data_IF_837801812326
#
_entry.id   IF_837801812326
#
_cell.length_a   1.000
_cell.length_b   1.000
_cell.length_c   1.000
_cell.angle_alpha   90.00
_cell.angle_beta   90.00
_cell.angle_gamma   90.00
#
_symmetry.space_group_name_H-M   'P 1'
#
loop_
_entity.id
_entity.type
_entity.pdbx_description
1 polymer ?
#
# COMPACT_ATOMS: atom_id res chain seq x y z
N UNK A 1 8.85 -14.53 -9.66
CA UNK A 1 8.49 -14.33 -8.24
C UNK A 1 8.22 -13.10 -8.00
N UNK A 2 8.25 -12.25 -7.26
CA UNK A 2 7.47 -10.88 -6.55
C UNK A 2 8.81 -10.78 -5.66
N UNK A 3 9.89 -11.64 -5.28
CA UNK A 3 10.71 -11.49 -4.64
C UNK A 3 11.89 -12.75 -5.49
N UNK A 4 13.27 -12.59 -5.44
CA UNK A 4 14.53 -12.91 -5.76
C UNK A 4 14.55 -14.26 -4.19
N UNK A 5 15.18 -15.44 -4.73
CA UNK A 5 15.57 -17.21 -3.51
C UNK A 5 16.44 -16.27 -2.35
N UNK A 6 17.10 -15.00 -2.57
CA UNK A 6 17.80 -14.42 -1.74
C UNK A 6 17.12 -13.75 -0.88
N UNK A 7 15.76 -12.76 -1.49
CA UNK A 7 14.99 -12.00 -0.41
C UNK A 7 14.00 -12.93 1.02
N UNK A 8 13.68 -14.20 -0.47
CA UNK A 8 13.03 -14.92 0.73
C UNK A 8 13.67 -15.79 1.61
N UNK A 9 15.05 -15.91 1.43
CA UNK A 9 16.01 -16.86 2.78
C UNK A 9 15.75 -15.69 3.51
N UNK A 10 15.49 -14.54 3.75
CA UNK A 10 15.93 -13.59 4.49
C UNK A 10 14.51 -13.50 5.40
N UNK A 11 13.57 -13.83 4.90
CA UNK A 11 11.75 -13.42 5.14
C UNK A 11 11.17 -12.09 4.56
N UNK A 12 11.49 -11.51 3.66
CA UNK A 12 10.98 -10.79 2.74
C UNK A 12 10.34 -11.38 1.78
N UNK A 13 9.38 -11.15 1.40
CA UNK A 13 8.51 -11.84 0.30
C UNK A 13 7.09 -12.36 1.04
N UNK A 14 6.45 -12.23 2.57
CA UNK A 14 5.90 -12.54 2.93
C UNK A 14 5.15 -11.24 3.48
N UNK A 15 4.09 -10.64 2.88
CA UNK A 15 3.15 -9.24 3.01
C UNK A 15 3.46 -8.54 4.51
N UNK A 16 3.33 -9.23 5.39
CA UNK A 16 3.37 -9.19 6.98
C UNK A 16 4.98 -8.81 7.44
N UNK A 17 5.65 -9.26 6.90
CA UNK A 17 7.34 -8.90 7.11
C UNK A 17 7.87 -7.82 6.27
N UNK A 18 6.91 -8.26 5.00
CA UNK A 18 7.38 -7.08 3.72
C UNK A 18 6.88 -5.60 4.00
N UNK A 19 5.90 -5.40 3.97
CA UNK A 19 5.13 -3.96 4.26
C UNK A 19 5.83 -2.98 5.60
N UNK A 20 6.22 -3.91 6.39
CA UNK A 20 6.71 -3.02 7.83
C UNK A 20 7.96 -2.60 7.52
N UNK A 21 8.97 -3.16 6.25
CA UNK A 21 10.09 -2.15 5.87
C UNK A 21 9.94 -1.05 5.48
N UNK A 22 8.36 -0.62 4.38
CA UNK A 22 8.48 0.55 3.92
C UNK A 22 7.77 1.57 5.37
N UNK A 23 6.70 1.21 6.07
CA UNK A 23 6.51 1.49 6.81
C UNK A 23 7.62 2.09 7.99
N UNK A 24 8.48 1.69 8.56
CA UNK A 24 9.51 2.04 9.13
C UNK A 24 10.26 2.88 8.17
N UNK A 25 10.73 2.75 7.28
CA UNK A 25 11.47 3.61 6.39
C UNK A 25 10.66 5.40 6.56
N UNK A 26 8.77 4.99 6.25
CA UNK A 26 8.03 6.26 6.46
C UNK A 26 8.38 7.25 7.37
N UNK A 27 7.96 6.51 8.59
CA UNK A 27 8.49 6.49 9.75
C UNK A 27 9.62 7.00 10.23
N UNK A 28 10.49 6.89 9.90
CA UNK A 28 11.95 7.78 10.04
C UNK A 28 12.56 8.99 9.05
N UNK A 29 11.41 8.84 7.64
CA UNK A 29 11.31 9.86 7.24
C UNK A 29 10.41 11.14 6.92
N UNK A 30 9.62 10.78 8.27
CA UNK A 30 8.77 11.70 9.20
C UNK A 30 9.70 12.15 10.92
N UNK A 31 10.57 11.63 10.63
CA UNK A 31 11.47 11.84 12.17
C UNK A 31 10.11 11.58 13.64
N UNK A 32 9.16 10.34 13.03
CA UNK A 32 8.49 10.17 14.02
C UNK A 32 8.99 9.05 15.25
N UNK A 33 9.08 9.10 16.41
CA UNK A 33 9.04 8.57 17.38
C UNK A 33 7.88 6.53 16.94
N UNK A 34 8.34 5.99 17.82
CA UNK A 34 7.72 4.71 17.36
C UNK A 34 6.14 4.77 17.78
N UNK A 35 5.74 5.58 19.51
CA UNK A 35 4.53 5.91 20.03
C UNK A 35 4.09 6.76 19.26
N UNK A 36 4.25 8.04 18.32
CA UNK A 36 3.77 8.69 17.55
C UNK A 36 3.49 8.57 15.74
N UNK A 37 4.45 7.43 15.28
CA UNK A 37 3.99 6.61 14.35
C UNK A 37 2.57 5.89 14.52
N UNK A 38 2.66 4.95 15.68
CA UNK A 38 1.54 3.98 16.17
C UNK A 38 -0.02 4.62 16.06
N UNK A 39 0.33 6.08 16.58
CA UNK A 39 -0.76 6.74 16.75
C UNK A 39 -1.02 7.35 15.19
N UNK A 40 -0.43 7.86 14.66
CA UNK A 40 -0.53 8.39 13.53
C UNK A 40 -0.91 7.26 12.16
N UNK A 41 -0.64 6.32 12.04
CA UNK A 41 -1.54 5.07 11.46
C UNK A 41 -2.56 4.54 11.92
N UNK A 42 -3.22 4.51 13.65
CA UNK A 42 -4.43 4.65 14.00
C UNK A 42 -5.40 6.09 13.67
N UNK A 43 -4.68 7.28 13.18
CA UNK A 43 -5.07 8.30 13.10
C UNK A 43 -6.08 8.08 11.86
N UNK A 44 -4.93 7.91 10.60
CA UNK A 44 -5.70 6.77 9.46
C UNK A 44 -6.29 6.13 9.62
N UNK A 45 -6.26 4.74 10.09
CA UNK A 45 -7.53 4.17 9.80
C UNK A 45 -8.33 4.12 10.52
N UNK A 46 -8.66 4.99 11.75
CA UNK A 46 -9.99 5.23 12.45
C UNK A 46 -10.90 5.56 11.48
N UNK A 47 -10.97 6.30 10.50
CA UNK A 47 -11.98 6.67 9.12
C UNK A 47 -12.37 5.09 8.43
N UNK A 48 -11.47 4.51 8.48
CA UNK A 48 -11.63 3.17 7.45
C UNK A 48 -12.58 2.46 8.32
N UNK A 49 -12.05 2.42 9.50
CA UNK A 49 -13.20 1.65 10.74
C UNK A 49 -15.15 1.71 10.81
N UNK A 50 -14.82 3.31 10.20
CA UNK A 50 -16.28 4.23 10.60
C UNK A 50 -17.11 3.73 9.02
N UNK A 51 -16.21 4.04 8.16
CA UNK A 51 -16.74 3.45 6.60
C UNK A 51 -17.17 1.91 6.52
N UNK A 52 -16.47 1.13 7.23
CA UNK A 52 -15.92 -0.57 7.16
C UNK A 52 -17.38 -0.68 8.24
N UNK A 53 -17.72 -0.31 9.34
CA UNK A 53 -18.77 -0.31 10.14
C UNK A 53 -20.29 -0.08 9.45
N UNK A 54 -20.41 1.01 8.83
CA UNK A 54 -21.43 1.26 7.67
C UNK A 54 -21.84 0.88 6.71
N UNK A 55 -20.86 -0.31 6.06
CA UNK A 55 -21.35 -0.97 5.07
C UNK A 55 -21.56 -2.97 5.32
N UNK A 56 -22.64 -2.81 4.77
CA UNK A 56 -23.40 -4.13 5.14
C UNK A 56 -22.61 -5.29 4.19
N UNK A 57 -21.58 -5.12 3.61
CA UNK A 57 -20.84 -6.14 3.06
C UNK A 57 -19.32 -6.06 3.85
N UNK A 58 -19.40 -5.21 4.54
CA UNK A 58 -17.95 -5.31 5.23
C UNK A 58 -18.00 -6.77 6.57
N UNK A 59 -16.82 -7.60 6.42
CA UNK A 59 -17.10 -8.46 7.99
C UNK A 59 -16.54 -8.32 8.83
N UNK A 60 -15.37 -7.46 9.18
CA UNK A 60 -14.77 -7.47 10.20
C UNK A 60 -15.13 -5.64 10.83
N UNK A 61 -16.18 -4.61 10.41
CA UNK A 61 -16.66 -3.82 10.37
C UNK A 61 -16.92 -3.31 11.91
N UNK A 62 -16.02 -3.32 13.00
CA UNK A 62 -15.84 -2.70 14.29
C UNK A 62 -15.37 -1.71 14.13
N UNK A 63 -16.22 -0.33 14.77
CA UNK A 63 -15.49 0.46 14.70
C UNK A 63 -14.32 1.10 15.92
N UNK A 64 -13.37 1.40 16.05
CA UNK A 64 -12.41 1.73 16.08
C UNK A 64 -11.90 3.53 16.38
N UNK A 65 -11.46 3.44 17.86
CA UNK A 65 -10.50 5.07 17.76
C UNK A 65 -9.11 4.53 17.28
N UNK A 66 -8.36 5.95 17.13
CA UNK A 66 -7.18 6.01 16.90
C UNK A 66 -6.22 5.16 17.88
N UNK A 67 -6.47 5.88 18.88
CA UNK A 67 -5.66 4.73 20.18
C UNK A 67 -6.28 3.82 20.52
N UNK A 68 -7.35 2.96 20.00
CA UNK A 68 -7.35 1.70 20.15
C UNK A 68 -6.66 0.77 18.81
N UNK A 69 -6.77 1.43 17.55
CA UNK A 69 -6.10 0.80 16.96
C UNK A 69 -3.97 0.75 17.39
N UNK A 70 -3.88 1.74 17.89
CA UNK A 70 -2.62 1.90 18.08
C UNK A 70 -2.09 1.21 19.25
N UNK A 71 -3.00 1.03 19.81
CA UNK A 71 -2.69 -0.18 21.30
C UNK A 71 -2.35 -1.04 21.45
N UNK A 72 -1.23 -1.50 21.66
CA UNK A 72 -0.53 -3.18 21.16
C UNK A 72 -0.73 -3.58 22.45
N UNK A 73 -1.82 -4.52 22.80
CA UNK A 73 -2.68 -5.36 23.86
C UNK A 73 -2.21 -7.05 23.28
N UNK A 74 -2.89 -8.00 24.25
CA UNK A 74 -2.64 -9.60 23.89
C UNK A 74 -3.52 -9.48 22.90
N UNK A 75 -4.80 -8.67 22.42
CA UNK A 75 -5.78 -8.94 21.32
C UNK A 75 -5.22 -8.34 20.02
N UNK A 76 -4.47 -7.00 20.58
CA UNK A 76 -4.45 -6.40 19.31
C UNK A 76 -2.15 -6.29 19.22
N UNK A 77 -2.10 -7.80 19.37
CA UNK A 77 -0.38 -8.09 19.04
C UNK A 77 0.01 -7.71 18.13
N UNK A 78 1.47 -7.18 18.42
CA UNK A 78 2.23 -7.56 16.90
C UNK A 78 2.39 -8.59 16.13
N UNK A 79 2.06 -8.04 14.75
CA UNK A 79 2.56 -9.48 13.73
C UNK A 79 3.94 -8.91 13.09
N UNK A 80 3.96 -8.25 12.53
CA UNK A 80 5.28 -7.69 12.08
C UNK A 80 5.45 -6.32 13.04
N UNK A 81 6.81 -5.81 13.46
CA UNK A 81 6.74 -4.49 13.59
C UNK A 81 7.16 -3.46 12.55
N UNK A 82 6.11 -2.09 12.54
CA UNK A 82 5.37 -1.62 13.76
C UNK A 82 4.07 -1.83 14.01
N UNK A 83 3.69 -3.21 13.02
CA UNK A 83 2.05 -3.03 13.12
C UNK A 83 1.43 -4.53 13.88
N UNK A 84 0.50 -3.36 14.47
CA UNK A 84 -0.10 -4.37 15.75
C UNK A 84 -1.37 -5.07 14.45
N UNK A 85 -2.17 -6.57 15.14
CA UNK A 85 -2.95 -6.85 13.99
C UNK A 85 -4.01 -6.44 13.43
N UNK A 86 -4.78 -5.46 14.09
CA UNK A 86 -5.13 -4.55 13.22
C UNK A 86 -5.51 -3.60 12.26
N UNK A 87 -4.03 -3.08 11.72
CA UNK A 87 -3.70 -3.00 11.12
C UNK A 87 -3.08 -3.75 9.88
N UNK A 88 -3.00 -4.87 9.69
CA UNK A 88 -3.14 -5.94 8.89
C UNK A 88 -4.22 -6.04 7.85
N UNK A 89 -3.68 -6.51 6.94
CA UNK A 89 -4.85 -6.96 5.65
C UNK A 89 -5.50 -8.31 6.57
N UNK A 90 -6.90 -8.09 6.37
CA UNK A 90 -7.80 -9.29 6.99
C UNK A 90 -8.30 -10.20 5.42
N UNK A 91 -7.75 -11.32 5.54
CA UNK A 91 -8.12 -12.09 3.82
C UNK A 91 -8.99 -13.25 4.37
N UNK A 92 -9.44 -13.30 5.69
CA UNK A 92 -10.29 -14.43 5.86
C UNK A 92 -11.93 -14.82 5.41
N UNK A 93 -12.18 -13.98 4.46
CA UNK A 93 -13.23 -13.45 4.06
C UNK A 93 -14.23 -14.63 3.06
N UNK A 94 -15.64 -14.87 3.05
CA UNK A 94 -15.98 -15.11 1.71
C UNK A 94 -16.95 -14.31 0.88
N UNK A 95 -16.04 -13.77 0.25
CA UNK A 95 -16.92 -12.71 -0.80
C UNK A 95 -16.93 -12.06 -2.30
N UNK A 96 -17.50 -12.06 -2.58
CA UNK A 96 -17.38 -11.78 -4.11
C UNK A 96 -17.85 -10.46 -4.76
N UNK A 97 -17.49 -10.34 -5.96
CA UNK A 97 -18.18 -8.65 -6.50
C UNK A 97 -18.00 -9.03 -8.33
N UNK A 98 -18.73 -8.27 -8.96
CA UNK A 98 -18.40 -8.67 -10.49
C UNK A 98 -18.96 -6.95 -11.03
N UNK A 99 -18.09 -6.42 -12.05
CA UNK A 99 -18.35 -5.34 -13.07
C UNK A 99 -19.17 -6.03 -14.51
N UNK A 100 -19.96 -5.14 -14.90
CA UNK A 100 -20.78 -6.00 -16.03
C UNK A 100 -20.19 -4.38 -16.88
N UNK A 101 -19.13 -4.70 -17.77
CA UNK A 101 -18.72 -3.77 -18.60
C UNK A 101 -19.44 -4.09 -20.30
N UNK A 102 -19.75 -2.82 -20.66
CA UNK A 102 -20.22 -2.97 -22.69
C UNK A 102 -20.08 -1.72 -22.73
N UNK A 103 -20.45 -1.75 -24.42
CA UNK A 103 -20.36 -0.64 -25.31
C UNK A 103 -21.49 0.18 -24.90
N UNK A 104 -21.59 1.59 -25.31
CA UNK A 104 -22.98 2.46 -25.13
C UNK A 104 -24.46 1.51 -26.17
N UNK A 105 -23.74 1.52 -27.61
CA UNK A 105 -24.59 0.82 -28.74
C UNK A 105 -24.91 -0.28 -28.04
N UNK A 106 -24.51 -1.25 -27.64
CA UNK A 106 -24.84 -2.43 -27.07
C UNK A 106 -25.63 -2.00 -25.49
N UNK A 107 -25.42 -1.31 -25.10
CA UNK A 107 -26.23 -1.09 -23.66
C UNK A 107 -27.64 -0.57 -23.82
N UNK A 108 -27.86 0.25 -25.11
CA UNK A 108 -29.00 0.81 -25.74
C UNK A 108 -29.72 -0.48 -26.80
N UNK A 109 -29.32 -1.11 -27.19
CA UNK A 109 -29.74 -2.66 -27.78
C UNK A 109 -30.78 -3.64 -26.64
N UNK A 110 -29.91 -3.35 -25.34
CA UNK A 110 -30.47 -4.05 -24.51
C UNK A 110 -31.15 -3.44 -23.70
N UNK A 111 -31.48 -1.94 -23.58
CA UNK A 111 -32.25 -1.69 -23.09
C UNK A 111 -32.26 -0.71 -21.89
N UNK A 112 -30.91 -1.04 -21.80
CA UNK A 112 -29.97 -0.35 -20.17
C UNK A 112 -30.47 0.82 -19.94
N UNK A 113 -31.96 1.25 -18.95
CA UNK A 113 -31.30 2.73 -18.64
C UNK A 113 -30.21 3.50 -18.77
N UNK A 114 -29.57 4.91 -19.32
CA UNK A 114 -28.50 5.42 -19.47
C UNK A 114 -28.73 6.11 -17.98
N UNK A 115 -29.47 6.10 -16.84
CA UNK A 115 -29.01 6.21 -15.79
C UNK A 115 -28.70 5.27 -14.63
N UNK A 116 -27.87 4.23 -15.20
CA UNK A 116 -27.37 3.43 -14.89
C UNK A 116 -25.91 3.10 -15.02
N UNK A 117 -25.90 4.10 -15.83
CA UNK A 117 -24.22 3.74 -17.14
C UNK A 117 -23.00 4.46 -15.93
N UNK A 118 -21.92 3.96 -15.87
CA UNK A 118 -21.02 5.04 -15.39
C UNK A 118 -20.16 4.46 -16.41
N UNK A 119 -19.18 5.76 -16.39
CA UNK A 119 -17.63 5.31 -17.47
C UNK A 119 -16.66 5.38 -16.79
N UNK A 120 -15.45 5.09 -17.59
CA UNK A 120 -14.18 4.99 -17.07
C UNK A 120 -13.42 5.92 -17.98
N UNK A 121 -13.30 6.95 -17.35
CA UNK A 121 -12.68 8.42 -17.73
C UNK A 121 -11.24 8.24 -18.02
N UNK A 122 -10.79 7.54 -17.10
CA UNK A 122 -9.26 7.59 -17.35
C UNK A 122 -8.58 6.35 -16.85
N UNK A 123 -7.67 5.72 -17.07
CA UNK A 123 -6.63 4.56 -16.36
C UNK A 123 -5.13 4.69 -17.32
N UNK A 124 -4.77 3.63 -15.86
CA UNK A 124 -3.18 3.78 -16.33
C UNK A 124 -2.65 2.13 -15.47
N UNK A 125 -1.89 1.63 -15.77
CA UNK A 125 -1.38 0.66 -14.83
C UNK A 125 0.25 0.75 -15.17
N UNK A 126 1.12 0.59 -14.02
CA UNK A 126 2.48 0.58 -13.85
C UNK A 126 2.82 -0.03 -13.03
N UNK A 127 4.41 -0.62 -13.02
CA UNK A 127 5.04 -1.36 -12.20
C UNK A 127 5.88 -1.33 -11.43
N UNK A 128 6.39 -1.05 -10.07
CA UNK A 128 7.64 -0.64 -9.47
C UNK A 128 8.53 -1.64 -10.22
N UNK A 129 10.16 -1.44 -9.90
CA UNK A 129 11.01 -2.42 -9.69
C UNK A 129 10.48 -4.00 -8.63
N UNK A 130 10.67 -4.86 -9.55
CA UNK A 130 10.09 -6.07 -9.29
C UNK A 130 10.63 -6.14 -7.67
N UNK A 131 11.92 -6.45 -7.47
CA UNK A 131 12.82 -6.71 -6.58
C UNK A 131 12.28 -5.78 -5.49
N UNK A 132 12.03 -5.62 -3.95
CA UNK A 132 12.11 -4.79 -2.81
C UNK A 132 13.63 -4.11 -2.95
N UNK A 133 14.67 -4.54 -2.91
CA UNK A 133 16.06 -4.87 -3.00
C UNK A 133 16.60 -3.63 -4.53
N UNK A 134 15.49 -3.55 -4.79
CA UNK A 134 16.37 -2.53 -6.56
C UNK A 134 15.04 -0.94 -6.10
N UNK A 135 14.68 -1.05 -5.19
CA UNK A 135 13.73 0.50 -5.23
C UNK A 135 14.50 1.34 -4.74
N UNK A 136 14.47 2.41 -5.49
CA UNK A 136 15.07 4.13 -4.61
C UNK A 136 15.28 4.23 -3.96
N UNK A 137 14.01 3.84 -2.94
CA UNK A 137 13.41 4.04 -1.39
C UNK A 137 12.72 3.19 -1.15
N UNK A 138 12.15 3.18 0.04
CA UNK A 138 11.45 2.55 1.06
C UNK A 138 9.91 3.28 1.30
N UNK A 139 9.89 4.74 1.32
CA UNK A 139 9.22 5.27 1.63
C UNK A 139 8.32 6.02 0.08
N UNK A 140 8.53 5.34 -0.94
CA UNK A 140 7.83 6.29 -2.02
C UNK A 140 7.57 5.16 -3.10
N UNK A 141 7.06 5.66 -4.38
CA UNK A 141 6.91 4.65 -5.40
C UNK A 141 6.34 5.53 -6.56
N UNK A 142 7.70 5.70 -7.29
CA UNK A 142 7.74 6.79 -8.83
C UNK A 142 6.43 5.89 -9.45
N UNK A 143 6.65 4.48 -9.18
CA UNK A 143 5.56 3.64 -10.34
C UNK A 143 3.82 4.39 -10.20
N UNK A 144 3.86 4.56 -8.85
CA UNK A 144 2.22 4.90 -8.28
C UNK A 144 2.21 6.12 -9.09
N UNK A 145 3.15 7.24 -8.55
CA UNK A 145 3.24 8.93 -8.95
C UNK A 145 2.46 8.84 -10.65
N UNK A 146 3.46 7.80 -11.50
CA UNK A 146 3.27 7.93 -13.09
C UNK A 146 2.15 7.33 -12.95
N UNK A 147 1.98 6.24 -12.72
CA UNK A 147 0.39 5.62 -13.09
C UNK A 147 -0.78 6.51 -12.83
N UNK A 148 -0.46 7.38 -11.37
CA UNK A 148 -2.22 7.96 -11.30
C UNK A 148 -2.01 9.73 -12.37
N UNK A 149 -1.20 9.96 -12.10
CA UNK A 149 -0.52 10.93 -13.30
C UNK A 149 -1.23 10.89 -14.70
N UNK A 150 -0.51 9.57 -15.28
CA UNK A 150 -1.47 9.17 -16.71
C UNK A 150 -2.95 8.50 -16.63
N UNK A 151 -3.26 8.01 -15.78
CA UNK A 151 -4.58 8.05 -14.93
C UNK A 151 -5.50 9.52 -15.43
N UNK A 152 -5.24 10.36 -14.59
CA UNK A 152 -5.73 11.89 -14.47
C UNK A 152 -5.43 12.41 -15.99
N UNK A 153 -4.48 12.22 -16.29
CA UNK A 153 -4.53 13.08 -17.51
C UNK A 153 -4.95 12.39 -19.05
N UNK A 154 -5.17 11.15 -19.03
CA UNK A 154 -6.34 10.50 -19.59
C UNK A 154 -8.18 11.02 -19.32
N UNK A 155 -7.79 11.20 -18.32
CA UNK A 155 -9.42 11.89 -17.87
C UNK A 155 -9.53 13.39 -17.88
N UNK A 156 -8.55 13.77 -18.35
CA UNK A 156 -8.31 15.50 -18.30
C UNK A 156 -8.83 15.97 -17.18
N UNK A 157 -8.61 15.32 -15.92
CA UNK A 157 -8.90 15.64 -14.79
C UNK A 157 -7.55 16.43 -13.70
N UNK A 158 -7.80 16.75 -12.67
CA UNK A 158 -6.86 17.15 -11.81
C UNK A 158 -7.13 16.55 -10.35
N UNK A 159 -6.30 16.25 -9.65
CA UNK A 159 -6.56 15.67 -8.13
C UNK A 159 -7.81 16.43 -7.46
N UNK A 160 -7.88 17.63 -7.73
CA UNK A 160 -8.99 18.36 -7.20
C UNK A 160 -9.67 18.45 -7.84
N UNK A 161 -10.13 17.90 -8.57
CA UNK A 161 -11.34 17.82 -9.54
C UNK A 161 -12.02 16.34 -8.67
N UNK A 162 -11.68 15.59 -8.12
CA UNK A 162 -11.83 14.02 -7.81
C UNK A 162 -13.07 14.06 -6.40
N UNK A 163 -13.59 13.51 -6.67
CA UNK A 163 -14.78 13.78 -4.74
C UNK A 163 -14.94 12.77 -4.09
N UNK A 164 -14.54 11.40 -4.97
CA UNK A 164 -14.53 10.33 -3.92
C UNK A 164 -13.39 9.68 -3.97
N UNK A 165 -12.91 8.88 -3.06
CA UNK A 165 -11.39 8.14 -3.00
C UNK A 165 -11.48 6.95 -2.75
N UNK A 166 -11.03 5.83 -3.29
CA UNK A 166 -10.60 5.02 -2.60
C UNK A 166 -9.26 4.07 -3.22
N UNK A 167 -8.52 4.61 -1.81
CA UNK A 167 -6.81 3.91 -1.80
C UNK A 167 -6.88 2.57 -1.12
N UNK A 168 -6.39 1.33 -2.25
CA UNK A 168 -6.13 0.13 -1.81
C UNK A 168 -4.76 0.01 -0.28
N UNK A 169 -5.47 -0.53 0.78
CA UNK A 169 -5.09 -0.24 1.76
C UNK A 169 -5.00 -1.49 2.68
N UNK A 170 -4.33 -2.07 2.12
CA UNK A 170 -3.80 -3.47 2.78
C UNK A 170 -2.75 -3.29 4.32
N UNK A 171 -2.56 -1.77 4.20
CA UNK A 171 -1.48 -1.69 5.12
C UNK A 171 -1.48 0.01 5.17
N UNK A 172 -0.98 0.40 6.12
CA UNK A 172 -1.17 1.92 6.33
C UNK A 172 0.12 2.38 5.80
N UNK A 173 1.10 2.00 5.41
CA UNK A 173 2.15 2.34 4.50
C UNK A 173 1.84 2.64 3.02
N UNK A 174 0.79 1.82 2.63
CA UNK A 174 0.23 1.44 1.09
C UNK A 174 -0.72 2.71 0.84
N UNK A 175 -1.10 3.14 2.18
CA UNK A 175 -1.91 4.26 1.53
C UNK A 175 -1.25 5.57 1.79
N UNK A 176 -0.27 5.77 2.99
CA UNK A 176 0.49 6.76 2.85
C UNK A 176 1.48 6.93 1.76
N UNK A 177 2.07 6.18 1.18
CA UNK A 177 2.69 6.14 0.17
C UNK A 177 2.01 6.64 -1.47
N UNK A 178 0.36 5.96 -1.46
CA UNK A 178 -0.40 6.52 -2.44
C UNK A 178 -0.92 7.75 -2.16
N UNK A 179 -0.82 8.44 -0.67
CA UNK A 179 -1.29 10.03 -0.45
C UNK A 179 -0.01 10.85 -1.23
N UNK A 180 0.96 10.53 -1.04
CA UNK A 180 2.14 11.04 -0.99
C UNK A 180 2.32 10.99 -2.75
N UNK A 181 2.21 10.16 -3.48
CA UNK A 181 1.56 10.10 -4.77
C UNK A 181 1.11 10.99 -5.36
N UNK A 182 -0.37 11.09 -5.01
CA UNK A 182 -1.60 12.01 -5.09
C UNK A 182 -1.03 13.17 -5.27
N UNK A 183 -0.31 13.50 -3.88
CA UNK A 183 -0.36 15.20 -3.44
C UNK A 183 -1.44 15.27 -2.33
N UNK A 184 -2.08 14.48 -1.99
CA UNK A 184 -3.09 14.63 -1.22
C UNK A 184 -2.72 14.58 0.86
N UNK A 185 -3.38 14.91 1.91
CA UNK A 185 -3.12 14.61 2.79
C UNK A 185 -3.52 13.56 3.73
N UNK A 186 -3.35 12.72 4.71
CA UNK A 186 -3.51 11.72 4.99
C UNK A 186 -5.03 11.39 5.73
N UNK A 187 -4.97 12.49 5.81
CA UNK A 187 -6.53 12.96 6.82
C UNK A 187 -7.14 13.86 5.69
N UNK A 188 -7.30 13.94 4.70
CA UNK A 188 -7.97 14.24 3.43
C UNK A 188 -9.74 14.01 3.97
N UNK A 189 -10.12 15.75 3.81
CA UNK A 189 -11.92 15.83 3.79
C UNK A 189 -12.57 14.76 3.57
N UNK A 190 -12.29 14.45 1.97
CA UNK A 190 -13.41 14.00 1.28
C UNK A 190 -13.17 12.12 1.75
N UNK A 191 -12.64 11.77 2.76
CA UNK A 191 -11.71 10.39 3.32
C UNK A 191 -10.97 9.60 2.07
N UNK A 192 -10.49 8.36 2.12
CA UNK A 192 -9.36 7.99 1.58
C UNK A 192 -10.16 6.31 1.40
N UNK A 193 -11.16 6.21 1.07
CA UNK A 193 -11.81 4.70 1.05
C UNK A 193 -13.28 4.84 1.04
N UNK A 194 -13.91 4.23 0.01
CA UNK A 194 -15.43 3.82 0.32
C UNK A 194 -16.30 2.84 0.66
N UNK A 195 -14.92 1.74 0.53
CA UNK A 195 -15.62 0.48 1.09
C UNK A 195 -14.95 0.25 2.27
N UNK A 196 -14.18 0.61 3.24
CA UNK A 196 -13.34 0.39 4.52
C UNK A 196 -12.41 0.03 4.45
N UNK A 197 -11.31 -0.35 3.57
CA UNK A 197 -10.59 -0.58 3.73
C UNK A 197 -10.06 -2.24 3.81
N UNK A 198 -9.08 -2.95 3.93
CA UNK A 198 -8.97 -4.57 3.86
C UNK A 198 -8.93 -5.16 5.04
N UNK A 199 -7.99 -4.14 6.00
CA UNK A 199 -8.45 -4.92 7.80
C UNK A 199 -9.65 -5.24 8.13
N UNK A 200 -10.82 -4.05 7.96
CA UNK A 200 -11.92 -3.67 8.13
C UNK A 200 -13.04 -4.20 7.48
N UNK A 201 -12.86 -3.88 6.38
CA UNK A 201 -14.06 -4.24 5.00
C UNK A 201 -14.27 -5.88 5.19
N UNK A 202 -12.58 -6.41 5.08
CA UNK A 202 -12.00 -8.14 4.92
C UNK A 202 -12.06 -7.81 3.06
N UNK A 203 -11.00 -8.53 2.51
CA UNK A 203 -10.92 -8.66 1.26
C UNK A 203 -10.32 -9.83 1.00
N UNK A 204 -10.79 -10.55 0.07
CA UNK A 204 -10.25 -11.31 -0.81
C UNK A 204 -9.75 -11.49 -1.36
N UNK A 205 -8.25 -11.48 -0.69
CA UNK A 205 -6.52 -11.45 -1.48
C UNK A 205 -6.17 -10.55 -2.28
N UNK A 206 -6.98 -11.06 -3.57
CA UNK A 206 -6.62 -10.17 -4.60
C UNK A 206 -7.87 -9.58 -5.58
N UNK A 207 -9.32 -9.43 -4.98
CA UNK A 207 -10.23 -9.19 -5.32
C UNK A 207 -10.65 -7.87 -4.56
N UNK A 208 -10.50 -7.11 -3.74
CA UNK A 208 -10.86 -6.13 -2.48
C UNK A 208 -11.06 -5.02 -3.74
N UNK A 209 -10.04 -4.34 -4.55
CA UNK A 209 -10.49 -3.07 -5.57
C UNK A 209 -11.57 -3.42 -6.37
N UNK A 210 -11.92 -4.76 -6.76
CA UNK A 210 -13.26 -4.79 -7.63
C UNK A 210 -14.89 -4.44 -6.58
N UNK A 211 -14.55 -4.50 -5.20
CA UNK A 211 -15.72 -4.12 -4.46
C UNK A 211 -15.29 -2.78 -4.76
N UNK A 212 -14.18 -2.15 -4.40
CA UNK A 212 -14.28 -0.90 -4.39
C UNK A 212 -14.68 0.30 -5.87
N UNK A 213 -14.66 -0.81 -6.68
CA UNK A 213 -15.25 -0.25 -8.07
C UNK A 213 -16.93 -0.57 -7.77
N UNK A 214 -17.24 -1.37 -7.70
CA UNK A 214 -18.88 -1.99 -7.49
C UNK A 214 -19.66 -0.70 -6.26
N UNK A 215 -18.99 -0.61 -5.31
CA UNK A 215 -19.70 0.70 -4.50
C UNK A 215 -19.10 2.16 -4.98
N UNK A 216 -17.96 2.46 -5.40
CA UNK A 216 -18.10 3.99 -6.20
C UNK A 216 -19.22 3.84 -7.62
N UNK A 217 -19.31 2.92 -8.19
CA UNK A 217 -20.58 2.67 -9.28
C UNK A 217 -21.76 3.22 -8.73
N UNK A 218 -22.12 2.73 -7.71
CA UNK A 218 -23.44 2.72 -7.24
C UNK A 218 -23.58 4.79 -6.20
N UNK A 219 -22.37 4.69 -5.69
CA UNK A 219 -22.35 5.99 -5.17
C UNK A 219 -22.78 7.16 -6.97
N UNK A 220 -22.16 6.92 -7.62
CA UNK A 220 -22.19 7.99 -8.74
C UNK A 220 -23.18 7.99 -9.26
N UNK A 221 -23.51 6.71 -9.61
CA UNK A 221 -25.44 7.19 -9.72
C UNK A 221 -26.14 7.70 -8.74
N UNK A 222 -25.75 7.28 -7.93
CA UNK A 222 -26.99 8.03 -6.69
C UNK A 222 -26.76 9.75 -6.65
N UNK A 223 -25.23 10.32 -6.38
CA UNK A 223 -24.84 11.47 -6.87
C UNK A 223 -25.68 12.17 -8.31
N UNK A 224 -25.15 11.54 -8.97
CA UNK A 224 -26.30 11.99 -10.31
C UNK A 224 -27.85 12.42 -10.17
N UNK A 225 -28.66 11.75 -9.67
CA UNK A 225 -29.83 12.25 -9.14
C UNK A 225 -29.72 12.88 -8.38
N UNK A 226 -28.96 13.29 -7.42
CA UNK A 226 -28.81 14.57 -6.39
C UNK A 226 -28.56 15.96 -6.98
N UNK A 227 -27.34 15.74 -7.71
CA UNK A 227 -26.60 17.08 -8.33
C UNK A 227 -27.45 17.36 -9.80
N UNK A 228 -28.58 16.74 -9.93
CA UNK A 228 -29.63 17.34 -11.05
C UNK A 228 -30.06 18.93 -10.75
N UNK A 229 -29.17 19.36 -9.67
CA UNK A 229 -30.28 20.70 -8.60
C UNK A 229 -29.20 21.58 -8.63
N UNK A 230 -27.60 20.94 -8.57
CA UNK A 230 -26.33 21.70 -8.30
C UNK A 230 -25.59 21.81 -9.83
N UNK A 231 -25.42 20.82 -10.77
CA UNK A 231 -24.91 21.20 -11.98
C UNK A 231 -23.55 20.76 -12.11
N UNK A 232 -23.20 20.19 -10.70
CA UNK A 232 -21.83 19.42 -11.01
C UNK A 232 -21.45 18.18 -10.95
N UNK A 233 -20.76 17.75 -11.78
CA UNK A 233 -20.31 16.14 -12.05
C UNK A 233 -19.46 15.64 -11.24
N UNK A 234 -20.02 14.30 -10.67
CA UNK A 234 -18.70 13.70 -9.48
C UNK A 234 -17.92 13.26 -10.15
N UNK A 235 -16.63 12.65 -9.98
CA UNK A 235 -15.68 12.00 -10.39
C UNK A 235 -15.16 11.33 -9.20
N UNK A 236 -14.90 9.63 -9.35
CA UNK A 236 -14.36 8.88 -8.49
C UNK A 236 -13.00 7.90 -8.75
N UNK A 237 -12.14 8.34 -7.63
CA UNK A 237 -11.13 6.95 -8.16
C UNK A 237 -10.66 6.23 -7.25
N UNK A 238 -10.15 4.82 -7.89
CA UNK A 238 -9.77 3.87 -7.51
C UNK A 238 -8.47 3.63 -7.60
N UNK A 239 -7.54 3.34 -6.53
CA UNK A 239 -6.64 2.87 -6.30
C UNK A 239 -6.15 1.09 -6.32
N UNK A 240 -5.39 0.46 -7.29
CA UNK A 240 -5.25 -1.16 -7.33
C UNK A 240 -3.66 -1.19 -6.65
N UNK A 241 -3.50 -1.75 -5.70
CA UNK A 241 -2.24 -2.80 -5.50
C UNK A 241 -1.66 -3.40 -5.45
N UNK A 242 -0.96 -4.50 -6.30
CA UNK A 242 -0.24 -5.20 -5.74
C UNK A 242 0.86 -5.89 -5.86
N UNK A 243 1.11 -6.83 -4.94
CA UNK A 243 2.98 -7.34 -4.26
C UNK A 243 3.13 -6.69 -3.19
N UNK A 244 4.30 -5.56 -3.22
CA UNK A 244 5.00 -5.01 -1.81
C UNK A 244 5.11 -3.69 -2.48
N UNK A 245 3.86 -3.42 -2.96
CA UNK A 245 3.87 -1.97 -3.63
C UNK A 245 4.61 -2.05 -5.04
N UNK A 246 4.28 -3.32 -5.69
CA UNK A 246 4.63 -4.04 -6.79
C UNK A 246 4.44 -3.24 -8.19
N UNK A 247 3.00 -3.52 -8.14
CA UNK A 247 2.27 -2.86 -9.17
C UNK A 247 1.14 -2.19 -8.61
N UNK A 248 0.64 -1.36 -9.65
CA UNK A 248 -0.09 -0.01 -9.59
C UNK A 248 -1.17 -0.03 -10.44
N UNK A 249 -2.66 -0.14 -10.45
CA UNK A 249 -3.32 0.66 -11.52
C UNK A 249 -4.13 1.92 -10.89
N UNK A 250 -4.99 2.57 -11.79
CA UNK A 250 -5.66 3.29 -11.62
C UNK A 250 -7.25 3.67 -12.28
N UNK A 251 -8.24 3.45 -11.75
CA UNK A 251 -9.26 3.93 -12.89
C UNK A 251 -10.12 5.20 -12.54
N UNK A 252 -10.31 6.49 -12.80
CA UNK A 252 -10.85 7.01 -12.93
C UNK A 252 -12.45 6.90 -13.52
N UNK A 253 -13.73 7.25 -12.37
CA UNK A 253 -14.94 7.03 -13.25
C UNK A 253 -15.89 8.30 -13.09
N UNK A 254 -16.66 8.42 -13.62
CA UNK A 254 -17.85 9.02 -13.28
C UNK A 254 -19.07 8.51 -14.60
N UNK A 255 -19.94 9.38 -13.47
CA UNK A 255 -21.43 9.18 -14.48
C UNK A 255 -21.46 10.10 -15.95
N UNK A 256 -20.85 11.03 -16.43
CA UNK A 256 -21.22 12.14 -17.18
C UNK A 256 -20.31 10.80 -17.87
N UNK A 257 -20.91 10.82 -19.54
CA UNK A 257 -20.06 10.39 -20.65
C UNK A 257 -18.84 11.11 -21.13
N UNK A 258 -17.73 10.08 -21.54
CA UNK A 258 -16.35 10.39 -22.10
C UNK A 258 -17.31 11.51 -23.65
N UNK A 259 -16.14 12.01 -23.89
CA UNK A 259 -16.40 12.75 -25.15
C UNK A 259 -15.05 12.38 -25.70
N UNK A 260 -15.13 12.30 -26.87
CA UNK A 260 -14.26 11.67 -27.76
C UNK A 260 -14.13 10.79 -27.80
N UNK A 261 -12.37 9.92 -28.40
CA UNK A 261 -12.17 8.82 -28.58
C UNK A 261 -11.60 8.33 -27.07
N UNK A 262 -12.21 7.07 -26.58
CA UNK A 262 -12.01 6.36 -25.34
C UNK A 262 -10.86 5.34 -25.93
N UNK A 263 -9.68 5.48 -25.36
CA UNK A 263 -8.68 4.68 -25.81
C UNK A 263 -7.44 4.53 -24.65
N UNK A 264 -7.10 3.54 -23.98
CA UNK A 264 -6.36 3.16 -23.10
C UNK A 264 -4.88 3.12 -23.74
N UNK A 265 -4.21 4.13 -23.14
CA UNK A 265 -2.56 4.53 -23.30
C UNK A 265 -1.11 3.01 -23.08
N UNK A 266 -0.90 2.93 -23.65
CA UNK A 266 -0.06 1.50 -23.93
C UNK A 266 0.75 2.05 -22.43
N UNK A 267 0.97 0.98 -21.47
CA UNK A 267 1.82 1.28 -20.40
C UNK A 267 3.18 1.23 -20.11
N UNK A 268 3.67 0.74 -22.15
CA UNK A 268 4.94 0.78 -21.99
C UNK A 268 5.66 1.42 -22.65
N UNK A 269 4.83 2.37 -22.71
CA UNK A 269 5.07 4.43 -23.28
C UNK A 269 5.63 5.19 -22.11
N UNK A 270 5.31 4.91 -21.12
CA UNK A 270 6.01 5.51 -19.64
C UNK A 270 6.67 4.33 -18.60
N UNK A 271 6.56 2.92 -18.88
CA UNK A 271 7.61 1.79 -17.99
C UNK A 271 8.51 2.18 -18.16
N UNK A 272 9.15 2.67 -19.07
CA UNK A 272 10.52 3.07 -19.44
C UNK A 272 11.33 4.06 -18.43
N UNK A 273 10.37 5.03 -18.17
CA UNK A 273 10.70 6.20 -17.54
C UNK A 273 11.22 5.44 -15.79
N UNK A 274 10.59 4.29 -14.92
CA UNK A 274 10.53 3.88 -14.34
C UNK A 274 11.98 2.82 -14.65
N UNK A 275 11.61 2.13 -15.27
CA UNK A 275 13.05 1.27 -15.46
C UNK A 275 14.11 1.62 -15.77
N UNK A 276 14.20 3.02 -15.85
CA UNK A 276 15.58 3.96 -16.14
C UNK A 276 15.97 4.32 -14.89
N UNK A 277 15.33 4.36 -13.89
CA UNK A 277 15.68 4.89 -12.56
C UNK A 277 16.69 4.23 -11.99
N UNK A 278 17.84 4.56 -11.54
CA UNK A 278 19.09 3.90 -11.05
C UNK A 278 18.25 2.99 -9.31
N UNK A 279 18.90 1.96 -9.80
CA UNK A 279 18.64 0.91 -8.73
C UNK A 279 19.79 1.11 -7.92
N UNK A 280 19.76 1.34 -6.13
CA UNK A 280 20.94 1.31 -5.60
C UNK A 280 21.58 -0.37 -5.79
N UNK A 281 22.74 -0.21 -5.90
CA UNK A 281 23.88 -1.32 -5.98
C UNK A 281 23.26 -2.26 -4.66
N UNK A 282 23.21 -3.63 -4.78
CA UNK A 282 23.23 -4.77 -4.25
C UNK A 282 24.36 -5.67 -3.79
N UNK A 283 24.27 -6.58 -2.91
CA UNK A 283 25.23 -7.56 -2.71
C UNK A 283 24.33 -8.70 -1.48
N UNK A 284 24.72 -9.72 -2.36
CA UNK A 284 24.20 -11.01 -1.69
C UNK A 284 25.07 -11.76 -0.68
N UNK A 285 26.83 -11.21 -0.37
CA UNK A 285 27.70 -11.53 0.14
C UNK A 285 28.38 -10.14 0.77
N UNK A 286 27.53 -9.52 1.90
CA UNK A 286 27.58 -8.47 2.65
C UNK A 286 28.86 -8.58 3.54
N UNK A 287 29.94 -7.89 4.03
CA UNK A 287 30.90 -8.13 4.83
C UNK A 287 31.65 -6.45 5.44
N UNK A 288 31.50 -6.33 6.58
CA UNK A 288 32.29 -5.53 7.17
C UNK A 288 31.37 -3.94 7.85
N UNK A 289 31.46 -3.30 8.21
CA UNK A 289 30.62 -2.09 9.02
C UNK A 289 29.61 -1.40 7.72
N UNK A 290 28.44 -1.33 8.46
CA UNK A 290 27.00 -1.05 8.20
C UNK A 290 26.38 -0.38 8.98
N UNK A 291 25.28 0.12 8.50
CA UNK A 291 23.84 0.98 9.08
C UNK A 291 22.84 0.69 8.36
N UNK A 292 21.68 0.73 9.34
CA UNK A 292 20.54 0.50 8.62
C UNK A 292 19.80 1.54 8.13
N UNK A 293 19.05 0.65 6.81
CA UNK A 293 18.56 1.76 6.09
C UNK A 293 16.72 1.58 6.20
N UNK A 294 16.51 0.40 6.60
CA UNK A 294 14.70 0.15 7.42
C UNK A 294 15.23 -1.50 7.44
N UNK A 295 14.40 -1.83 8.74
CA UNK A 295 14.46 -2.95 9.01
C UNK A 295 13.03 -3.47 9.94
N UNK A 296 12.64 -4.32 10.21
CA UNK A 296 11.11 -5.02 11.22
C UNK A 296 11.61 -5.91 12.09
N UNK A 297 10.96 -6.63 13.25
CA UNK A 297 10.69 -7.56 14.02
C UNK A 297 9.24 -8.51 13.28
N UNK A 298 10.02 -9.58 13.22
CA UNK A 298 8.60 -10.61 12.97
C UNK A 298 8.38 -11.27 14.29
N UNK A 299 6.85 -11.08 14.54
CA UNK A 299 6.42 -12.16 15.61
C UNK A 299 5.30 -12.95 15.38
N UNK A 300 6.11 -14.09 16.12
CA UNK A 300 4.75 -15.33 16.66
C UNK A 300 3.64 -15.01 17.36
N UNK A 301 3.05 -14.99 17.01
CA UNK A 301 1.72 -15.25 18.27
C UNK A 301 1.64 -13.83 19.22
N UNK A 302 2.47 -12.73 18.97
CA UNK A 302 3.03 -11.85 19.51
C UNK A 302 4.26 -11.62 20.32
N UNK A 303 4.86 -12.92 20.18
CA UNK A 303 6.45 -12.68 20.58
C UNK A 303 7.72 -12.40 19.25
N UNK A 304 8.46 -11.75 20.02
CA UNK A 304 9.50 -11.37 18.49
C UNK A 304 9.99 -12.91 18.46
N UNK A 305 10.36 -12.94 17.46
CA UNK A 305 11.17 -14.18 16.88
C UNK A 305 12.11 -14.28 15.59
N UNK A 306 12.50 -12.68 14.76
CA UNK A 306 13.22 -12.53 13.70
C UNK A 306 13.47 -10.62 13.55
N UNK A 307 14.32 -10.44 13.79
CA UNK A 307 14.88 -9.16 12.94
C UNK A 307 15.46 -9.27 11.42
N UNK A 308 14.63 -8.44 10.68
CA UNK A 308 15.04 -8.03 9.27
C UNK A 308 15.30 -6.68 9.17
N UNK A 309 16.62 -6.61 8.72
CA UNK A 309 17.48 -5.58 8.26
C UNK A 309 17.77 -5.40 6.72
N UNK A 310 17.33 -3.93 6.48
CA UNK A 310 17.96 -3.74 4.38
C UNK A 310 19.11 -2.53 5.49
N UNK A 311 20.14 -3.05 5.07
CA UNK A 311 20.92 -2.53 5.57
C UNK A 311 22.10 -1.72 4.06
N UNK A 312 23.60 -0.71 4.65
CA UNK A 312 23.95 0.16 3.79
C UNK A 312 25.48 -0.08 4.15
N UNK A 313 26.36 -0.55 3.59
CA UNK A 313 27.65 -0.79 3.96
C UNK A 313 28.04 0.89 3.78
N UNK A 314 29.25 1.03 4.64
CA UNK A 314 29.63 2.58 5.19
C UNK A 314 30.91 2.55 4.10
N UNK A 315 31.52 1.66 3.59
CA UNK A 315 32.41 1.81 2.71
C UNK A 315 32.11 2.33 1.46
N UNK A 316 30.89 2.04 0.55
CA UNK A 316 30.80 2.18 -0.54
C UNK A 316 28.95 2.23 -1.10
N UNK A 317 28.51 2.44 0.47
CA UNK A 317 26.81 2.25 0.18
C UNK A 317 25.93 1.60 -0.52
N UNK A 318 26.26 -0.07 -0.70
CA UNK A 318 26.35 -0.94 -1.23
C UNK A 318 25.51 -1.94 -0.04
N UNK A 319 23.57 -1.56 -0.88
CA UNK A 319 22.49 -2.10 -0.28
C UNK A 319 22.63 -3.69 0.01
N UNK A 320 22.33 -3.95 1.21
CA UNK A 320 21.94 -5.49 1.59
C UNK A 320 20.88 -6.13 2.43
N UNK A 321 20.46 -7.14 2.65
CA UNK A 321 19.39 -8.09 3.41
C UNK A 321 20.71 -8.92 4.49
N UNK A 322 20.22 -8.56 5.89
CA UNK A 322 20.27 -9.55 6.90
C UNK A 322 19.20 -9.67 7.92
N UNK A 323 19.38 -10.86 8.89
CA UNK A 323 18.98 -10.81 9.60
C UNK A 323 19.64 -10.63 10.93
N UNK A 324 18.89 -10.15 12.43
CA UNK A 324 19.74 -10.09 13.31
C UNK A 324 19.43 -11.70 14.45
N UNK A 325 20.76 -11.67 15.49
CA UNK A 325 20.70 -12.62 16.05
C UNK A 325 19.57 -12.83 16.88
N UNK A 326 18.65 -13.98 17.14
CA UNK A 326 17.38 -14.29 17.16
C UNK A 326 17.66 -14.19 19.01
N UNK A 327 17.96 -12.86 19.88
CA UNK A 327 18.03 -13.37 21.32
C UNK A 327 17.34 -12.01 22.09
N UNK A 328 16.48 -12.33 22.96
CA UNK A 328 15.80 -11.08 23.42
C UNK A 328 16.34 -10.01 23.72
N UNK A 329 17.93 -10.18 24.00
CA UNK A 329 18.22 -8.19 24.17
C UNK A 329 18.09 -7.59 22.96
N UNK A 330 18.41 -8.25 22.16
CA UNK A 330 18.55 -7.55 20.44
C UNK A 330 17.35 -7.47 20.19
N UNK A 331 16.38 -8.14 19.96
CA UNK A 331 14.74 -7.92 19.57
C UNK A 331 14.25 -7.19 20.13
N UNK A 332 14.22 -6.98 21.67
CA UNK A 332 13.79 -5.80 22.68
C UNK A 332 14.02 -4.32 22.46
N UNK A 333 15.88 -4.36 22.11
CA UNK A 333 16.36 -3.25 21.40
C UNK A 333 15.50 -2.58 20.64
N UNK A 334 15.36 -3.06 19.44
CA UNK A 334 14.59 -3.16 17.91
C UNK A 334 13.77 -2.68 18.30
N UNK A 335 12.40 -3.21 19.17
CA UNK A 335 11.40 -2.39 19.80
C UNK A 335 11.31 -1.10 20.27
N UNK A 336 11.86 -1.03 21.11
CA UNK A 336 12.14 0.03 22.38
C UNK A 336 12.94 1.22 21.33
N UNK A 337 13.83 1.24 20.65
CA UNK A 337 15.04 2.14 20.29
C UNK A 337 14.51 2.39 18.88
N UNK A 338 14.95 3.41 18.34
CA UNK A 338 15.81 4.36 17.04
C UNK A 338 16.31 3.15 15.88
N UNK A 339 16.27 2.17 15.07
CA UNK A 339 17.31 1.61 14.74
C UNK A 339 17.70 2.19 13.29
N UNK A 340 16.92 2.61 13.00
CA UNK A 340 17.34 3.46 11.49
C UNK A 340 18.66 4.50 11.49
N UNK A 341 19.40 4.28 10.53
CA UNK A 341 21.08 4.69 10.49
C UNK A 341 21.50 4.24 11.67
N UNK A 342 20.78 3.18 12.61
CA UNK A 342 22.27 2.77 13.73
C UNK A 342 23.47 1.87 12.89
N UNK A 343 24.44 2.23 13.53
CA UNK A 343 25.52 1.12 12.96
C UNK A 343 25.94 0.01 13.38
N UNK A 344 26.22 -0.97 12.65
CA UNK A 344 26.50 -2.18 13.17
C UNK A 344 27.64 -2.65 12.40
N UNK A 345 27.72 -4.22 12.06
CA UNK A 345 28.71 -4.85 11.41
C UNK A 345 28.00 -6.17 10.54
N UNK A 346 28.07 -6.09 9.45
CA UNK A 346 27.47 -7.04 9.17
C UNK A 346 28.01 -8.55 8.76
N UNK A 347 27.73 -9.23 8.83
CA UNK A 347 28.48 -10.74 8.09
C UNK A 347 28.09 -12.05 6.87
N UNK A 348 28.68 -12.15 6.47
CA UNK A 348 28.23 -12.84 4.92
C UNK A 348 27.35 -14.31 5.31
N UNK A 349 26.28 -14.77 5.62
CA UNK A 349 26.16 -16.04 6.15
C UNK A 349 26.67 -17.04 5.09
N UNK A 350 26.93 -18.28 5.76
CA UNK A 350 27.80 -19.68 4.93
C UNK A 350 26.69 -19.80 4.12
N UNK A 351 26.76 -19.84 2.69
CA UNK A 351 25.84 -20.49 1.36
C UNK A 351 24.94 -21.79 1.92
N UNK A 352 25.10 -22.42 2.58
CA UNK A 352 24.81 -23.61 2.74
C UNK A 352 23.87 -23.82 4.54
N UNK A 353 24.49 -22.58 5.26
CA UNK A 353 23.87 -22.87 6.44
C UNK A 353 23.62 -21.94 6.93
N UNK A 354 23.04 -20.47 6.40
CA UNK A 354 22.21 -19.15 6.86
C UNK A 354 22.29 -18.05 6.35
N UNK A 355 21.43 -17.08 6.81
CA UNK A 355 21.13 -16.11 6.58
C UNK A 355 22.65 -14.66 6.60
N UNK A 356 22.30 -14.02 6.14
CA UNK A 356 23.20 -12.88 6.58
C UNK A 356 22.78 -12.22 8.44
N UNK A 357 24.09 -11.36 8.70
CA UNK A 357 23.66 -11.52 10.12
C UNK A 357 24.49 -10.23 10.60
N UNK A 358 23.50 -9.25 10.88
CA UNK A 358 23.71 -7.78 11.39
C UNK A 358 23.94 -7.61 12.49
N UNK A 359 24.43 -7.50 13.03
CA UNK A 359 25.11 -7.14 14.92
C UNK A 359 25.11 -5.62 15.08
N UNK A 360 24.14 -5.00 15.93
CA UNK A 360 24.32 -3.57 16.20
C UNK A 360 25.27 -3.31 17.08
N UNK A 361 26.29 -2.28 16.81
CA UNK A 361 27.37 -1.62 17.37
C UNK A 361 26.60 -1.21 18.86
#
# INVERSE_FOLDING_TARGET
TLASAHEFAHGIGVPVNTYPLFENAIRGRLENSVEQHLLAMGELFAPFTEVAAANPFALYGTRRSAQELARVSAENRFIGFPYPKWMNAMDGVDQGAAVVMTSVGRARELGIDPARWVFLHGCAEASEKLLVTERVNYYSSPAMQINTARALAMAGKEMSDIDLIDIYSCFPSAVEVACAALGIQTDDSRGLTLTGGLPFFGGPGNNYSMHAIATLVSLLRDRRKNDSTTGRVAFGMITANGGYLSKHATGIYSSTPVEGEWRCENPASYQGEIDAMLSPRFTETPEGDAKVETYTVIHERGVPVRGIVIGRLIEDNVRFIANTANDTETLSRMLAEEMLERAGRVTTGAAAEGANLFQFS
#
